data_IF_127510893107
#
_entry.id   IF_127510893107
#
_cell.length_a   1.000
_cell.length_b   1.000
_cell.length_c   1.000
_cell.angle_alpha   90.00
_cell.angle_beta   90.00
_cell.angle_gamma   90.00
#
_symmetry.space_group_name_H-M   'P 1'
#
loop_
_entity.id
_entity.type
_entity.pdbx_description
1 polymer ?
#
# COMPACT_ATOMS: atom_id res chain seq x y z
N UNK A 1 -1.33 -35.34 55.70
CA UNK A 1 -2.07 -33.92 55.80
C UNK A 1 -1.31 -32.87 56.07
N UNK A 2 -1.17 -31.74 55.03
CA UNK A 2 -1.96 -31.40 53.95
C UNK A 2 -1.01 -31.15 52.68
N UNK A 3 -1.30 -30.68 51.85
CA UNK A 3 -0.77 -30.32 50.55
C UNK A 3 -1.26 -28.86 51.01
N UNK A 4 0.16 -27.92 50.33
CA UNK A 4 -0.38 -26.90 49.87
C UNK A 4 1.06 -25.91 48.42
N UNK A 5 0.03 -25.70 47.40
CA UNK A 5 0.71 -25.49 46.17
C UNK A 5 1.48 -24.50 45.83
N UNK A 6 2.40 -25.34 44.88
CA UNK A 6 3.17 -24.56 43.86
C UNK A 6 2.58 -22.94 43.51
N UNK A 7 3.55 -22.32 43.57
CA UNK A 7 3.19 -20.69 42.64
C UNK A 7 5.08 -20.37 41.84
N UNK A 8 4.86 -20.90 40.69
CA UNK A 8 6.05 -20.85 39.84
C UNK A 8 5.68 -19.13 39.36
N UNK A 9 6.61 -18.16 40.03
CA UNK A 9 6.69 -17.27 38.82
C UNK A 9 7.24 -16.92 37.86
N UNK A 10 6.51 -17.00 36.75
CA UNK A 10 6.79 -16.77 35.50
C UNK A 10 6.22 -15.71 34.66
N UNK A 11 6.21 -14.39 35.09
CA UNK A 11 5.99 -13.51 34.00
C UNK A 11 7.07 -12.29 33.93
N UNK A 12 8.06 -12.65 32.53
CA UNK A 12 8.75 -12.02 32.04
C UNK A 12 8.14 -11.77 30.67
N UNK A 13 7.26 -11.05 30.19
CA UNK A 13 6.58 -10.64 29.32
C UNK A 13 6.76 -9.44 29.02
N UNK A 14 7.92 -8.76 28.56
CA UNK A 14 8.29 -7.26 28.47
C UNK A 14 7.17 -6.73 27.99
N UNK A 15 6.56 -5.92 28.15
CA UNK A 15 5.80 -4.84 27.36
C UNK A 15 5.92 -4.50 26.01
N UNK A 16 5.15 -5.49 25.38
CA UNK A 16 5.44 -5.49 23.47
C UNK A 16 4.64 -3.32 23.45
N UNK A 17 5.20 -2.79 23.28
CA UNK A 17 4.54 -1.30 23.15
C UNK A 17 3.98 -1.08 22.05
N UNK A 18 2.62 -2.25 21.38
CA UNK A 18 2.18 -2.10 20.07
C UNK A 18 1.26 -0.80 20.05
N UNK A 19 1.92 0.17 19.02
CA UNK A 19 1.06 1.52 18.87
C UNK A 19 -0.20 1.11 17.68
N UNK A 20 -1.40 1.39 17.79
CA UNK A 20 -2.40 1.10 16.91
C UNK A 20 -2.44 2.13 16.16
N UNK A 21 -1.50 1.83 14.65
CA UNK A 21 -1.51 2.71 13.69
C UNK A 21 -2.65 3.52 13.08
N UNK A 22 -2.41 4.57 12.44
CA UNK A 22 -3.50 5.60 11.88
C UNK A 22 -4.35 5.35 10.97
N UNK A 23 -4.18 4.02 10.37
CA UNK A 23 -4.59 3.42 8.86
C UNK A 23 -3.80 3.71 7.90
N UNK A 24 -2.99 4.90 7.86
CA UNK A 24 -1.49 4.92 6.84
C UNK A 24 -0.32 4.90 7.58
N UNK A 25 0.34 4.09 7.57
CA UNK A 25 1.84 3.67 7.43
C UNK A 25 2.41 4.12 6.77
N UNK A 26 2.57 5.07 6.08
CA UNK A 26 3.42 6.10 5.93
C UNK A 26 3.26 7.24 6.66
N UNK A 27 2.05 7.30 7.45
CA UNK A 27 2.11 8.45 7.94
C UNK A 27 2.73 7.52 9.29
N UNK A 28 2.36 6.96 10.04
CA UNK A 28 3.05 6.74 10.97
C UNK A 28 4.65 6.57 10.88
N UNK A 29 5.22 6.43 9.63
CA UNK A 29 6.70 6.35 9.38
C UNK A 29 7.45 8.05 8.98
N UNK A 30 6.07 8.84 9.19
CA UNK A 30 6.72 10.49 9.00
C UNK A 30 7.27 10.55 7.42
N UNK A 31 6.56 10.03 6.61
CA UNK A 31 6.72 10.37 5.20
C UNK A 31 6.20 11.61 4.85
N UNK A 32 7.01 12.39 3.97
CA UNK A 32 6.68 13.95 3.27
C UNK A 32 5.19 13.95 2.62
N UNK A 33 4.92 13.20 2.32
CA UNK A 33 3.50 12.90 1.58
C UNK A 33 2.92 11.93 1.31
N UNK A 34 1.89 11.29 3.03
CA UNK A 34 2.31 10.04 3.48
C UNK A 34 0.52 9.47 2.55
N UNK A 35 -0.06 10.56 2.05
CA UNK A 35 -1.47 10.00 1.22
C UNK A 35 -1.25 9.81 0.09
N UNK A 36 -0.22 10.17 -0.27
CA UNK A 36 0.58 10.03 -1.80
C UNK A 36 0.95 8.47 -1.77
N UNK A 37 1.89 8.59 -1.04
CA UNK A 37 2.72 6.80 -0.72
C UNK A 37 1.46 6.13 -0.74
N UNK A 38 0.52 5.96 -0.25
CA UNK A 38 -1.07 5.21 0.04
C UNK A 38 -1.23 5.18 -0.64
N UNK A 39 -1.54 5.86 -1.40
CA UNK A 39 -2.40 6.26 -2.69
C UNK A 39 -1.55 5.29 -3.95
N UNK A 40 -0.24 5.16 -4.35
CA UNK A 40 0.78 4.82 -4.83
C UNK A 40 0.53 3.03 -4.70
N UNK A 41 0.76 3.01 -3.23
CA UNK A 41 1.07 1.49 -2.71
C UNK A 41 -0.08 0.30 -3.23
N UNK A 42 -1.34 1.33 -3.02
CA UNK A 42 -2.76 1.00 -3.62
C UNK A 42 -3.04 0.56 -4.91
N UNK A 43 -2.56 1.52 -5.87
CA UNK A 43 -2.51 1.33 -7.35
C UNK A 43 -1.66 0.07 -7.51
N UNK A 44 -0.46 0.33 -7.33
CA UNK A 44 0.76 -0.87 -7.48
C UNK A 44 -0.14 -2.49 -6.70
N UNK A 45 -0.58 -2.25 -5.72
CA UNK A 45 -1.43 -3.44 -5.38
C UNK A 45 -2.23 -3.69 -6.26
N UNK A 46 -3.18 -3.44 -7.19
CA UNK A 46 -4.42 -3.25 -7.95
C UNK A 46 -3.43 -4.14 -9.17
N UNK A 47 -2.37 -2.99 -9.92
CA UNK A 47 -1.71 -3.66 -10.59
C UNK A 47 -1.10 -5.22 -11.04
N UNK A 48 -1.24 -5.82 -9.69
CA UNK A 48 -0.34 -6.84 -8.94
C UNK A 48 -0.97 -8.10 -9.10
N UNK A 49 -2.45 -7.51 -8.91
CA UNK A 49 -3.57 -8.13 -8.60
C UNK A 49 -4.24 -8.38 -9.82
N UNK A 50 -4.50 -7.20 -10.60
CA UNK A 50 -4.68 -7.91 -12.62
C UNK A 50 -3.61 -8.63 -13.62
N UNK A 51 -2.31 -8.33 -12.93
CA UNK A 51 -1.24 -9.16 -13.75
C UNK A 51 -1.98 -10.33 -13.42
N UNK A 52 -1.50 -11.25 -11.88
CA UNK A 52 -1.98 -12.45 -11.20
C UNK A 52 -3.21 -13.19 -12.08
N UNK A 53 -4.39 -12.14 -11.86
CA UNK A 53 -5.53 -12.87 -12.36
C UNK A 53 -5.56 -13.28 -14.11
N UNK A 54 -5.14 -12.07 -14.59
CA UNK A 54 -5.05 -12.86 -15.69
C UNK A 54 -3.95 -13.83 -16.30
N UNK A 55 -2.89 -14.15 -14.82
CA UNK A 55 -1.92 -14.86 -16.06
C UNK A 55 -0.78 -14.11 -16.50
N UNK A 56 -0.74 -13.06 -16.57
CA UNK A 56 0.49 -12.54 -17.21
C UNK A 56 1.92 -12.82 -16.65
N UNK A 57 3.01 -12.90 -16.79
CA UNK A 57 4.25 -12.51 -16.76
C UNK A 57 4.25 -11.07 -16.45
N UNK A 58 5.39 -11.10 -15.57
CA UNK A 58 6.21 -9.85 -15.69
C UNK A 58 6.43 -8.85 -16.99
N UNK A 59 7.08 -10.46 -18.00
CA UNK A 59 7.19 -9.91 -19.31
C UNK A 59 5.97 -9.06 -19.86
N UNK A 60 5.15 -10.20 -20.35
CA UNK A 60 3.74 -9.44 -20.75
C UNK A 60 3.09 -8.48 -20.03
N UNK A 61 3.26 -8.42 -18.82
CA UNK A 61 2.40 -6.68 -18.23
C UNK A 61 3.35 -5.68 -18.70
N UNK A 62 4.97 -5.55 -18.77
CA UNK A 62 5.51 -4.74 -19.29
C UNK A 62 5.50 -4.11 -20.84
N UNK A 63 5.30 -5.30 -21.58
CA UNK A 63 5.07 -5.02 -23.26
C UNK A 63 3.58 -4.11 -23.09
N UNK A 64 2.71 -4.78 -22.31
CA UNK A 64 1.06 -4.14 -22.11
C UNK A 64 1.48 -2.52 -21.49
N UNK A 65 2.11 -2.09 -20.59
CA UNK A 65 2.19 -0.77 -19.83
C UNK A 65 3.61 0.20 -20.33
N UNK A 66 4.44 -0.73 -21.24
CA UNK A 66 5.39 -0.46 -21.88
C UNK A 66 6.51 -0.18 -20.97
N UNK A 67 7.20 -0.89 -20.19
CA UNK A 67 8.24 -0.73 -19.09
C UNK A 67 9.02 -2.22 -18.93
N UNK A 68 9.98 -1.95 -19.03
CA UNK A 68 11.07 -3.16 -19.22
C UNK A 68 11.11 -4.32 -18.02
N UNK A 69 10.81 -5.28 -18.27
CA UNK A 69 10.22 -6.44 -17.56
C UNK A 69 11.56 -6.71 -15.32
N UNK A 70 12.86 -6.02 -15.74
CA UNK A 70 13.19 -5.46 -14.62
C UNK A 70 12.11 -4.15 -13.83
N UNK A 71 11.68 -3.53 -14.64
CA UNK A 71 11.08 -2.45 -13.63
C UNK A 71 9.91 -2.20 -13.72
N UNK A 72 9.38 -3.52 -14.22
CA UNK A 72 7.89 -4.01 -13.87
C UNK A 72 7.90 -5.17 -12.29
N UNK A 73 9.12 -5.41 -12.34
CA UNK A 73 9.60 -6.80 -11.32
C UNK A 73 9.97 -5.60 -10.08
N UNK A 74 10.54 -4.02 -10.79
CA UNK A 74 10.69 -3.37 -8.86
C UNK A 74 9.78 -2.75 -8.37
N UNK A 75 9.04 -2.08 -9.89
CA UNK A 75 7.45 -1.74 -9.10
C UNK A 75 6.62 -2.75 -7.93
N UNK A 76 6.49 -3.58 -8.79
CA UNK A 76 6.30 -5.15 -8.45
C UNK A 76 6.19 -5.25 -6.67
N UNK A 77 7.63 -5.06 -6.05
CA UNK A 77 8.26 -5.49 -5.19
C UNK A 77 8.10 -4.25 -4.14
N UNK A 78 7.37 -2.83 -4.26
CA UNK A 78 7.42 -1.76 -3.52
C UNK A 78 8.73 -0.89 -4.10
N UNK A 79 9.40 -1.06 -4.91
CA UNK A 79 10.21 -0.34 -4.96
C UNK A 79 9.92 0.72 -6.55
N UNK A 80 9.41 1.85 -5.64
CA UNK A 80 9.36 2.62 -6.86
C UNK A 80 10.27 4.46 -6.29
N UNK A 81 10.59 4.55 -7.32
CA UNK A 81 11.35 6.05 -7.28
C UNK A 81 10.54 7.51 -7.50
N UNK A 82 10.76 8.35 -7.44
CA UNK A 82 10.38 9.42 -8.00
C UNK A 82 9.70 9.45 -8.61
N UNK A 83 10.00 8.92 -9.87
CA UNK A 83 9.46 8.62 -11.52
C UNK A 83 8.12 7.80 -11.74
N UNK A 84 7.24 7.04 -10.46
CA UNK A 84 6.31 6.90 -10.32
C UNK A 84 5.77 7.57 -9.89
N UNK A 85 4.94 8.17 -10.36
CA UNK A 85 3.53 9.48 -9.74
C UNK A 85 2.39 8.41 -9.78
N UNK A 86 1.00 9.42 -9.14
CA UNK A 86 0.02 8.80 -9.16
C UNK A 86 -0.63 8.82 -10.54
N UNK A 87 -0.54 9.64 -11.34
CA UNK A 87 -0.51 9.62 -12.88
C UNK A 87 -0.27 8.55 -13.44
N UNK A 88 1.19 8.07 -13.25
CA UNK A 88 1.54 7.69 -14.15
C UNK A 88 1.34 5.99 -14.03
N UNK A 89 1.18 5.35 -12.70
CA UNK A 89 0.62 4.47 -12.04
C UNK A 89 -0.93 4.03 -12.84
N UNK A 90 -1.84 5.29 -12.67
CA UNK A 90 -3.41 5.10 -13.10
C UNK A 90 -2.89 4.58 -14.53
N UNK A 91 -2.24 5.43 -15.37
CA UNK A 91 -2.07 5.06 -17.16
C UNK A 91 -1.83 3.31 -16.49
N UNK A 92 -1.17 2.80 -16.03
CA UNK A 92 -0.90 1.50 -16.18
C UNK A 92 -2.17 0.74 -15.98
N UNK A 93 -2.83 0.93 -14.90
CA UNK A 93 -3.61 0.70 -14.63
C UNK A 93 -4.87 0.59 -15.88
N UNK A 94 -4.99 1.63 -16.68
CA UNK A 94 -5.74 1.86 -17.81
C UNK A 94 -5.55 0.77 -19.14
N UNK A 95 -4.18 1.10 -19.28
CA UNK A 95 -3.01 -0.32 -20.00
C UNK A 95 -3.59 -1.36 -19.73
N UNK A 96 -3.76 -2.20 -18.75
CA UNK A 96 -3.83 -3.35 -17.92
C UNK A 96 -5.57 -3.17 -18.04
N UNK A 97 -6.70 -2.14 -19.03
CA UNK A 97 -7.81 -2.65 -19.30
C UNK A 97 -8.90 -2.05 -17.72
N UNK A 98 -8.04 -1.59 -17.36
CA UNK A 98 -8.68 -1.06 -15.84
C UNK A 98 -9.16 0.36 -15.85
N UNK A 99 -10.58 0.82 -15.43
CA UNK A 99 -10.83 2.41 -15.53
C UNK A 99 -10.57 2.70 -14.16
N UNK A 100 -10.12 3.83 -14.33
CA UNK A 100 -9.68 5.05 -12.80
C UNK A 100 -10.68 6.19 -13.24
N UNK A 101 -11.30 6.16 -11.61
CA UNK A 101 -12.35 6.99 -11.87
C UNK A 101 -12.25 8.32 -10.34
N UNK A 102 -12.36 9.28 -10.31
CA UNK A 102 -12.15 10.50 -9.65
C UNK A 102 -13.52 10.65 -9.02
N UNK A 103 -13.15 10.60 -7.56
CA UNK A 103 -14.98 11.03 -7.34
C UNK A 103 -14.08 12.70 -6.44
N UNK A 104 -14.78 13.84 -6.24
CA UNK A 104 -14.12 14.64 -5.60
C UNK A 104 -15.45 15.14 -4.26
N UNK A 105 -14.40 15.58 -3.45
CA UNK A 105 -15.44 16.04 -2.20
C UNK A 105 -14.94 17.43 -1.89
N UNK A 106 -16.11 18.35 -1.25
CA UNK A 106 -15.41 19.67 -0.59
C UNK A 106 -15.44 19.65 0.76
N UNK A 107 -14.26 20.00 1.58
CA UNK A 107 -14.06 20.22 2.71
C UNK A 107 -14.72 21.41 3.09
N UNK A 108 -15.03 21.74 4.16
CA UNK A 108 -15.81 22.79 4.69
C UNK A 108 -14.64 23.70 5.20
N UNK A 109 -14.92 24.56 5.08
CA UNK A 109 -13.60 25.99 6.43
C UNK A 109 -12.44 25.88 5.33
N UNK A 110 -12.58 25.60 4.03
CA UNK A 110 -11.29 25.42 3.24
C UNK A 110 -9.81 24.98 4.03
N UNK A 111 -9.95 23.54 4.66
CA UNK A 111 -9.01 22.85 5.03
C UNK A 111 -8.83 22.19 4.04
N UNK A 112 -7.35 21.76 4.08
CA UNK A 112 -6.87 20.75 2.91
C UNK A 112 -7.35 19.40 2.77
N UNK A 113 -7.91 19.01 1.52
CA UNK A 113 -8.01 17.96 1.12
C UNK A 113 -7.29 16.88 1.26
N UNK A 114 -7.54 15.87 1.20
CA UNK A 114 -6.94 14.41 0.98
C UNK A 114 -7.15 14.12 0.11
N UNK A 115 -6.21 12.89 -0.25
CA UNK A 115 -5.54 12.12 -1.24
C UNK A 115 -6.15 10.65 -1.04
N UNK A 116 -6.99 10.36 -1.04
CA UNK A 116 -7.60 8.42 -0.55
C UNK A 116 -8.24 7.95 -1.58
N UNK A 117 -8.14 7.06 -1.37
CA UNK A 117 -8.97 5.58 -2.84
C UNK A 117 -9.71 4.79 -1.83
N UNK A 118 -10.92 4.93 -2.30
CA UNK A 118 -12.20 4.48 -1.68
C UNK A 118 -12.52 3.24 -2.38
N UNK A 119 -12.68 2.27 -1.91
CA UNK A 119 -13.18 0.97 -2.34
C UNK A 119 -14.39 0.63 -2.43
#
# INVERSE_FOLDING_TARGET
MADDKQVVDQDATGDLLVEIGSGNVFADLDFANPDEEAVKARIVRKIQKVIDERGLTQKQAGDIIGLPQSKVSTLLRGKWDSDYTVDRLTRYLNKLGVSVTYSFKDQPDWREGRLVVID
#
